data_IF_380690608247
#
_entry.id   IF_380690608247
#
_cell.length_a   1.000
_cell.length_b   1.000
_cell.length_c   1.000
_cell.angle_alpha   90.00
_cell.angle_beta   90.00
_cell.angle_gamma   90.00
#
_symmetry.space_group_name_H-M   'P 1'
#
loop_
_entity.id
_entity.type
_entity.pdbx_description
1 polymer ?
#
# COMPACT_ATOMS: atom_id res chain seq x y z
N UNK A 1 6.02 -23.29 -5.99
CA UNK A 1 6.31 -21.71 -5.46
C UNK A 1 5.25 -21.53 -4.74
N UNK A 2 5.34 -21.00 -3.49
CA UNK A 2 4.02 -19.95 -2.96
C UNK A 2 4.47 -19.13 -3.78
N UNK A 3 2.99 -18.54 -4.26
CA UNK A 3 2.93 -17.20 -5.08
C UNK A 3 3.06 -15.96 -4.28
N UNK A 4 3.87 -15.26 -4.29
CA UNK A 4 4.50 -14.05 -3.20
C UNK A 4 3.14 -12.97 -2.78
N UNK A 5 3.02 -12.81 -4.01
CA UNK A 5 1.59 -11.43 -4.22
C UNK A 5 0.47 -11.87 -3.67
N UNK A 6 0.26 -13.13 -3.34
CA UNK A 6 -1.02 -13.84 -2.41
C UNK A 6 -0.81 -14.52 -1.60
N UNK A 7 0.37 -14.00 -0.51
CA UNK A 7 0.86 -14.64 0.88
C UNK A 7 0.53 -13.29 1.34
N UNK A 8 -0.80 -13.38 2.41
CA UNK A 8 -0.94 -12.81 3.33
C UNK A 8 -0.30 -12.05 4.48
N UNK A 9 0.93 -13.43 4.67
CA UNK A 9 2.19 -12.74 6.19
C UNK A 9 2.59 -11.77 5.44
N UNK A 10 3.10 -11.85 3.94
CA UNK A 10 4.29 -11.87 3.16
C UNK A 10 3.60 -9.67 3.18
N UNK A 11 2.52 -9.21 2.68
CA UNK A 11 1.85 -8.78 2.14
C UNK A 11 1.50 -7.75 3.62
N UNK A 12 1.22 -8.05 4.76
CA UNK A 12 0.85 -7.55 6.01
C UNK A 12 2.58 -6.92 6.75
N UNK A 13 3.61 -7.91 6.28
CA UNK A 13 4.48 -8.01 6.85
C UNK A 13 5.26 -7.03 6.41
N UNK A 14 4.98 -6.72 4.87
CA UNK A 14 5.45 -5.58 3.99
C UNK A 14 4.53 -4.20 4.43
N UNK A 15 3.36 -4.11 4.60
CA UNK A 15 2.55 -2.97 5.08
C UNK A 15 3.60 -2.46 6.13
N UNK A 16 3.41 -3.27 6.88
CA UNK A 16 3.41 -2.57 8.52
C UNK A 16 4.98 -2.41 8.57
N UNK A 17 5.85 -2.74 7.92
CA UNK A 17 7.67 -2.60 7.66
C UNK A 17 7.57 -1.29 6.77
N UNK A 18 8.26 -1.60 5.50
CA UNK A 18 8.13 -0.68 4.54
C UNK A 18 6.83 0.47 4.02
N UNK A 19 6.21 0.15 3.94
CA UNK A 19 4.90 0.91 4.11
C UNK A 19 4.40 1.62 5.17
N UNK A 20 4.70 1.53 6.22
CA UNK A 20 4.70 2.08 7.27
C UNK A 20 5.75 3.03 8.28
N UNK A 21 6.97 3.03 7.38
CA UNK A 21 8.50 3.83 7.74
C UNK A 21 8.00 5.28 6.66
N UNK A 22 8.85 6.00 7.62
CA UNK A 22 9.48 5.94 8.96
C UNK A 22 8.52 6.06 9.78
N UNK A 23 8.15 5.23 10.89
CA UNK A 23 7.05 5.43 12.09
C UNK A 23 7.09 6.87 12.81
N UNK A 24 7.82 7.23 12.78
CA UNK A 24 7.77 8.50 13.23
C UNK A 24 8.56 9.83 12.92
N UNK A 25 7.76 10.81 13.11
CA UNK A 25 7.06 11.36 13.61
C UNK A 25 5.70 10.82 12.69
N UNK A 26 5.55 10.48 11.78
CA UNK A 26 4.02 10.26 10.91
C UNK A 26 4.78 9.31 9.47
N UNK A 27 4.18 8.09 9.49
CA UNK A 27 4.45 7.43 8.30
C UNK A 27 4.45 8.45 6.68
N UNK A 28 5.96 8.13 6.30
CA UNK A 28 5.50 8.90 4.78
C UNK A 28 4.75 8.64 4.00
N UNK A 29 4.03 7.34 4.00
CA UNK A 29 3.11 7.15 3.25
C UNK A 29 1.45 8.33 3.17
N UNK A 30 1.28 8.37 4.79
CA UNK A 30 0.52 9.53 5.28
C UNK A 30 0.88 10.60 5.06
N UNK A 31 1.98 11.32 5.38
CA UNK A 31 2.59 12.85 4.96
C UNK A 31 2.21 13.10 3.03
N UNK A 32 2.42 12.40 2.43
CA UNK A 32 2.57 12.26 1.03
C UNK A 32 0.89 12.61 0.94
N UNK A 33 0.25 11.55 1.08
CA UNK A 33 -1.21 11.71 1.09
C UNK A 33 -2.00 12.88 1.03
N UNK A 34 -1.39 13.67 2.59
CA UNK A 34 -1.97 14.89 3.01
C UNK A 34 -1.46 16.07 2.07
N UNK A 35 -0.09 15.47 1.51
CA UNK A 35 0.32 16.60 0.68
C UNK A 35 -0.13 16.79 -1.21
N UNK A 36 -0.63 15.85 -1.57
CA UNK A 36 -1.40 15.36 -2.66
C UNK A 36 -3.06 15.74 -2.53
N UNK A 37 -3.54 15.88 -1.42
CA UNK A 37 -4.62 16.07 -1.24
C UNK A 37 -4.86 17.53 -1.01
N UNK A 38 -3.74 18.26 -0.79
CA UNK A 38 -3.10 19.88 -0.59
C UNK A 38 -2.75 20.42 -2.28
N UNK A 39 -2.92 19.48 -3.15
CA UNK A 39 -2.41 20.04 -4.59
C UNK A 39 -1.25 19.67 -4.73
N UNK A 40 -0.51 18.77 -3.79
CA UNK A 40 0.77 18.39 -4.40
C UNK A 40 2.09 19.56 -4.92
N UNK A 41 1.68 20.82 -4.14
CA UNK A 41 2.70 22.39 -4.80
C UNK A 41 4.04 21.88 -4.31
N UNK A 42 4.55 21.93 -5.16
CA UNK A 42 6.19 21.88 -4.75
C UNK A 42 6.77 20.32 -4.63
N UNK A 43 5.74 19.28 -5.11
CA UNK A 43 6.26 17.89 -4.65
C UNK A 43 7.48 17.61 -6.20
N UNK A 44 8.67 17.10 -6.03
CA UNK A 44 9.56 16.22 -6.73
C UNK A 44 9.00 15.35 -7.09
N UNK A 45 9.87 14.45 -8.16
CA UNK A 45 10.54 13.22 -8.79
C UNK A 45 10.65 12.54 -7.30
N UNK A 46 11.10 12.97 -6.69
CA UNK A 46 11.53 11.83 -4.96
C UNK A 46 10.50 11.77 -4.04
N UNK A 47 9.64 12.83 -4.33
CA UNK A 47 8.15 12.54 -3.40
C UNK A 47 7.16 11.88 -3.91
N UNK A 48 7.12 11.45 -5.43
CA UNK A 48 6.24 10.90 -5.88
C UNK A 48 6.96 9.65 -5.90
N UNK A 49 8.17 9.08 -6.32
CA UNK A 49 8.75 7.94 -5.87
C UNK A 49 8.49 7.07 -4.02
N UNK A 50 8.17 8.63 -3.60
CA UNK A 50 8.35 7.99 -1.51
C UNK A 50 7.12 7.78 -1.12
N UNK A 51 5.94 8.40 -2.29
CA UNK A 51 4.60 7.78 -1.95
C UNK A 51 4.51 6.60 -2.94
N UNK A 52 4.83 6.36 -3.83
CA UNK A 52 4.56 4.65 -4.56
C UNK A 52 5.15 4.10 -3.70
N UNK A 53 6.81 4.19 -3.72
CA UNK A 53 6.96 3.11 -2.88
C UNK A 53 6.51 2.85 -1.91
N UNK A 54 5.65 3.78 -0.57
CA UNK A 54 5.42 3.57 0.69
C UNK A 54 4.12 3.09 0.48
N UNK A 55 3.35 3.74 -0.29
CA UNK A 55 1.87 3.35 -0.69
C UNK A 55 1.56 2.13 -1.79
N UNK A 56 2.47 1.38 -2.45
CA UNK A 56 2.58 0.35 -3.08
C UNK A 56 1.93 -0.98 -2.11
N UNK A 57 2.07 -1.27 -1.20
CA UNK A 57 2.09 -2.33 -0.06
C UNK A 57 0.38 -2.10 0.21
N UNK A 58 0.38 -1.09 0.40
CA UNK A 58 -0.74 -0.67 0.54
C UNK A 58 -2.27 -0.96 -0.57
N UNK A 59 -1.73 -1.03 -1.67
CA UNK A 59 -2.65 -1.32 -3.10
C UNK A 59 -2.30 -2.82 -2.78
N UNK A 60 -1.28 -3.49 -2.65
CA UNK A 60 -1.57 -4.66 -2.79
C UNK A 60 -1.76 -5.61 -1.75
N UNK A 61 -2.53 -5.15 -0.78
CA UNK A 61 -3.21 -5.41 0.91
C UNK A 61 -4.83 -5.16 0.17
N UNK A 62 -4.61 -4.18 -0.56
CA UNK A 62 -6.70 -3.59 -0.86
C UNK A 62 -6.92 -4.44 -2.05
N UNK A 63 -5.82 -5.01 -2.95
CA UNK A 63 -5.82 -6.37 -4.18
C UNK A 63 -6.16 -7.28 -3.40
N UNK A 64 -5.26 -7.81 -2.47
CA UNK A 64 -5.69 -9.03 -1.29
C UNK A 64 -6.98 -9.40 -0.85
N UNK A 65 -7.39 -8.08 -0.61
CA UNK A 65 -8.97 -8.20 0.09
C UNK A 65 -10.12 -8.07 -1.16
N UNK A 66 -9.69 -7.45 -1.78
CA UNK A 66 -10.84 -7.36 -2.95
C UNK A 66 -11.21 -9.07 -3.41
N UNK A 67 -9.77 -9.35 -4.18
CA UNK A 67 -9.74 -11.04 -4.29
C UNK A 67 -10.46 -12.11 -3.40
N UNK A 68 -10.24 -11.90 -2.09
CA UNK A 68 -10.69 -12.41 -1.13
C UNK A 68 -12.05 -12.51 -1.07
N UNK A 69 -12.89 -11.45 -1.08
CA UNK A 69 -14.47 -10.84 -1.23
C UNK A 69 -14.80 -11.37 -2.40
N UNK A 70 -14.77 -10.93 -3.24
CA UNK A 70 -15.03 -11.26 -4.92
C UNK A 70 -14.53 -12.30 -5.22
N UNK A 71 -13.79 -13.06 -4.80
CA UNK A 71 -13.32 -14.75 -5.24
C UNK A 71 -14.30 -15.55 -4.58
N UNK A 72 -14.62 -15.25 -4.01
CA UNK A 72 -16.02 -15.97 -3.08
C UNK A 72 -17.00 -16.09 -4.01
N UNK A 73 -17.25 -14.74 -4.19
CA UNK A 73 -19.14 -14.49 -4.95
C UNK A 73 -18.91 -15.59 -6.45
N UNK A 74 -17.39 -15.56 -7.16
CA UNK A 74 -17.61 -16.75 -8.40
C UNK A 74 -17.68 -18.12 -7.83
N UNK A 75 -16.95 -18.59 -7.00
CA UNK A 75 -17.06 -20.41 -6.87
C UNK A 75 -18.52 -20.56 -6.11
N UNK A 76 -19.36 -19.67 -5.45
CA UNK A 76 -20.57 -20.33 -5.27
C UNK A 76 -21.58 -19.74 -5.45
N UNK A 77 -21.64 -19.84 -6.71
CA UNK A 77 -22.77 -20.34 -8.00
C UNK A 77 -22.46 -21.15 -8.96
#
# INVERSE_FOLDING_TARGET
MKNLLNNWKIIISVCLTLGLAPFFPEPHVLGKIKWVAGGAIGMTAMDWFDLFLHGTPFLLLIRLIFRHFMGKKLTAK
#
